data_IF_241688503628
#
_entry.id   IF_241688503628
#
_cell.length_a   1.000
_cell.length_b   1.000
_cell.length_c   1.000
_cell.angle_alpha   90.00
_cell.angle_beta   90.00
_cell.angle_gamma   90.00
#
_symmetry.space_group_name_H-M   'P 1'
#
loop_
_entity.id
_entity.type
_entity.pdbx_description
1 polymer ?
#
# COMPACT_ATOMS: atom_id res chain seq x y z
N UNK A 1 -4.87 5.76 11.99
CA UNK A 1 -5.09 4.19 11.98
C UNK A 1 -6.24 4.18 11.40
N UNK A 2 -7.14 4.68 11.62
CA UNK A 2 -8.45 4.86 10.79
C UNK A 2 -9.05 5.22 9.66
N UNK A 3 -7.94 6.19 9.15
CA UNK A 3 -7.53 6.52 7.81
C UNK A 3 -7.71 5.90 6.78
N UNK A 4 -6.25 5.35 7.44
CA UNK A 4 -5.79 4.44 5.76
C UNK A 4 -6.47 2.93 6.32
N UNK A 5 -7.13 2.68 6.59
CA UNK A 5 -8.41 1.04 6.53
C UNK A 5 -9.75 2.15 5.41
N UNK A 6 -10.16 3.02 5.70
CA UNK A 6 -11.01 3.32 4.75
C UNK A 6 -10.51 3.54 3.58
N UNK A 7 -9.41 4.25 3.53
CA UNK A 7 -9.10 4.38 2.12
C UNK A 7 -8.72 3.28 1.30
N UNK A 8 -8.26 2.05 2.12
CA UNK A 8 -8.08 0.73 1.30
C UNK A 8 -9.40 0.41 0.90
N UNK A 9 -10.16 0.28 1.89
CA UNK A 9 -11.46 -0.21 1.43
C UNK A 9 -12.23 0.64 -0.36
N UNK A 10 -11.95 1.68 -0.16
CA UNK A 10 -12.37 2.79 -1.26
C UNK A 10 -11.50 2.08 -2.68
N UNK A 11 -10.30 2.01 -2.46
CA UNK A 11 -9.62 1.14 -3.78
C UNK A 11 -10.12 -0.32 -4.23
N UNK A 12 -10.79 -0.58 -3.61
CA UNK A 12 -11.18 -2.36 -3.62
C UNK A 12 -12.22 -2.00 -5.00
N UNK A 13 -13.17 -1.39 -5.14
CA UNK A 13 -14.25 -1.28 -5.86
C UNK A 13 -13.96 -0.25 -7.33
N UNK A 14 -12.43 -0.19 -7.37
CA UNK A 14 -12.27 1.21 -8.68
C UNK A 14 -11.39 0.74 -9.36
N UNK A 15 -10.55 -0.53 -8.97
CA UNK A 15 -9.35 -1.06 -9.72
C UNK A 15 -9.53 -2.44 -10.90
N UNK A 16 -8.99 -2.41 -11.55
CA UNK A 16 -9.20 -2.91 -13.06
C UNK A 16 -8.16 -4.16 -12.35
N UNK A 17 -8.86 -5.34 -12.96
CA UNK A 17 -8.27 -7.13 -13.22
C UNK A 17 -6.56 -7.25 -13.69
N UNK A 18 -5.68 -5.88 -13.51
CA UNK A 18 -4.46 -5.70 -14.14
C UNK A 18 -3.60 -5.11 -13.10
N UNK A 19 -4.43 -5.02 -11.79
CA UNK A 19 -3.40 -4.04 -11.14
C UNK A 19 -2.84 -4.93 -10.27
N UNK A 20 -1.53 -4.29 -9.89
CA UNK A 20 -0.62 -5.12 -8.41
C UNK A 20 -0.57 -4.37 -7.42
N UNK A 21 -1.31 -4.86 -6.43
CA UNK A 21 -1.55 -3.37 -5.00
C UNK A 21 0.19 -3.67 -4.33
N UNK A 22 0.60 -2.46 -4.20
CA UNK A 22 1.79 -2.13 -3.70
C UNK A 22 1.11 -1.22 -2.42
N UNK A 23 1.68 -1.99 -1.08
CA UNK A 23 1.56 -1.16 0.58
C UNK A 23 2.80 -0.70 0.77
N UNK A 24 3.31 -0.54 1.66
CA UNK A 24 5.07 -0.08 3.20
C UNK A 24 5.07 -1.55 3.80
N UNK A 25 4.12 -2.34 3.23
CA UNK A 25 4.41 -3.71 4.64
C UNK A 25 4.30 -3.53 5.70
N UNK A 26 3.38 -2.75 6.06
CA UNK A 26 3.36 -1.91 7.81
C UNK A 26 2.75 -3.25 8.55
N UNK A 27 2.79 -3.59 9.70
CA UNK A 27 2.08 -4.81 10.12
C UNK A 27 0.42 -4.46 10.43
N UNK A 28 -0.31 -3.22 10.21
CA UNK A 28 -1.57 -3.01 9.51
C UNK A 28 -2.29 -3.14 8.57
N UNK A 29 -1.04 -3.61 7.49
CA UNK A 29 -1.67 -3.98 6.52
C UNK A 29 -1.33 -5.55 5.98
N UNK A 30 -0.89 -6.02 7.39
CA UNK A 30 -0.78 -7.60 7.03
C UNK A 30 -1.71 -8.13 8.37
N UNK A 31 -3.07 -7.77 7.97
CA UNK A 31 -3.82 -8.46 9.40
C UNK A 31 -4.94 -9.18 8.51
N UNK A 32 -5.62 -10.38 8.55
CA UNK A 32 -6.25 -11.28 8.00
C UNK A 32 -7.41 -10.84 7.27
N UNK A 33 -8.33 -9.49 8.02
CA UNK A 33 -9.16 -8.85 7.58
C UNK A 33 -8.62 -7.90 5.82
N UNK A 34 -7.68 -7.52 5.76
CA UNK A 34 -6.53 -7.30 4.61
C UNK A 34 -6.60 -7.90 3.45
N UNK A 35 -6.04 -8.87 4.17
CA UNK A 35 -5.98 -10.24 3.06
C UNK A 35 -7.25 -11.35 2.41
N UNK A 36 -8.36 -11.00 3.06
CA UNK A 36 -9.32 -11.56 2.72
C UNK A 36 -10.06 -10.60 1.96
N UNK A 37 -9.61 -8.80 2.28
CA UNK A 37 -10.49 -7.79 1.47
C UNK A 37 -10.08 -7.90 -0.04
N UNK A 38 -8.58 -8.06 0.20
CA UNK A 38 -7.75 -8.14 -1.53
C UNK A 38 -8.14 -9.58 -2.21
N UNK A 39 -8.02 -10.73 -1.31
CA UNK A 39 -8.22 -11.75 -2.63
C UNK A 39 -10.12 -11.77 -2.59
N UNK A 40 -11.04 -11.49 -1.74
CA UNK A 40 -12.11 -11.36 -2.79
C UNK A 40 -12.39 -10.09 -3.65
N UNK A 41 -11.86 -9.40 -3.58
CA UNK A 41 -11.37 -8.48 -4.88
C UNK A 41 -10.81 -8.84 -6.17
N UNK A 42 -10.16 -10.26 -5.98
CA UNK A 42 -9.16 -10.68 -6.82
C UNK A 42 -7.98 -10.07 -7.27
N UNK A 43 -7.42 -8.89 -6.65
CA UNK A 43 -6.50 -8.02 -6.68
C UNK A 43 -5.34 -8.66 -5.98
N UNK A 44 -4.35 -8.41 -6.51
CA UNK A 44 -2.69 -9.31 -6.63
C UNK A 44 -1.95 -8.13 -5.59
N UNK A 45 -1.50 -8.16 -4.42
CA UNK A 45 -0.57 -8.06 -3.91
C UNK A 45 1.32 -8.01 -4.59
N UNK A 46 1.72 -6.50 -4.35
CA UNK A 46 3.05 -6.67 -4.86
C UNK A 46 4.00 -7.63 -3.98
N UNK A 47 4.47 -8.80 -3.48
CA UNK A 47 5.59 -9.34 -2.89
C UNK A 47 6.62 -9.05 -2.22
N UNK A 48 6.97 -7.95 -1.76
CA UNK A 48 8.53 -7.88 -1.02
C UNK A 48 9.24 -7.68 -0.14
N UNK A 49 10.54 -7.74 0.22
CA UNK A 49 10.98 -8.11 1.31
C UNK A 49 10.57 -7.04 2.34
N UNK A 50 10.57 -7.70 3.45
CA UNK A 50 9.94 -6.54 4.91
C UNK A 50 11.44 -5.95 4.95
N UNK A 51 11.52 -4.38 5.31
CA UNK A 51 12.08 -3.88 5.81
C UNK A 51 13.14 -2.99 4.72
N UNK A 52 12.36 -2.88 3.21
CA UNK A 52 13.24 -2.09 2.48
C UNK A 52 12.54 -0.55 1.67
N UNK A 53 12.91 -0.10 2.88
CA UNK A 53 12.02 1.27 2.94
C UNK A 53 13.22 2.28 1.39
N UNK A 54 14.41 1.52 0.81
CA UNK A 54 14.90 1.87 -0.38
C UNK A 54 13.98 1.42 -1.86
N UNK A 55 13.05 0.13 -1.29
CA UNK A 55 12.30 -0.39 -2.60
C UNK A 55 10.98 0.30 -2.87
N UNK A 56 10.35 1.21 -1.39
CA UNK A 56 9.17 1.81 -1.04
C UNK A 56 8.69 2.72 -1.95
N UNK A 57 8.27 2.65 -3.22
CA UNK A 57 8.05 4.36 -4.25
C UNK A 57 7.24 5.35 -3.08
N UNK A 58 6.83 5.09 -2.07
CA UNK A 58 6.21 5.99 -1.47
C UNK A 58 7.19 6.71 -0.27
N UNK A 59 8.02 5.56 -0.05
CA UNK A 59 9.18 6.56 0.86
C UNK A 59 10.06 7.13 -0.25
N UNK A 60 9.95 7.13 -1.36
CA UNK A 60 11.30 7.67 -2.57
C UNK A 60 10.24 8.84 -2.84
N UNK A 61 8.94 8.95 -2.94
CA UNK A 61 8.62 10.25 -3.13
C UNK A 61 8.41 10.82 -2.42
N UNK A 62 8.43 10.19 -0.63
CA UNK A 62 8.16 11.65 0.48
C UNK A 62 9.49 12.27 1.22
N UNK A 63 10.48 11.46 0.32
CA UNK A 63 12.15 11.92 0.78
C UNK A 63 11.99 12.94 -0.53
N UNK A 64 11.71 12.95 -1.45
CA UNK A 64 11.74 13.94 -2.61
C UNK A 64 11.05 14.95 -2.35
N UNK A 65 9.63 14.61 -1.72
CA UNK A 65 9.03 15.79 -1.50
C UNK A 65 9.20 16.91 -0.03
N UNK A 66 10.12 15.57 1.08
CA UNK A 66 10.57 16.33 2.08
C UNK A 66 11.94 16.85 1.96
N UNK A 67 12.65 16.94 0.62
CA UNK A 67 13.53 17.76 0.43
C UNK A 67 13.30 19.23 -0.58
N UNK A 68 12.26 19.14 -1.13
CA UNK A 68 11.99 20.19 -2.04
C UNK A 68 11.20 21.05 -1.36
N UNK A 69 10.34 20.69 0.17
CA UNK A 69 9.80 21.51 0.91
C UNK A 69 10.86 22.23 2.34
N UNK A 70 11.97 21.15 2.30
CA UNK A 70 13.28 21.53 3.57
C UNK A 70 14.04 22.52 2.63
N UNK A 71 14.34 22.73 1.84
CA UNK A 71 14.65 23.78 0.79
C UNK A 71 14.30 25.04 0.64
#
# INVERSE_FOLDING_TARGET
MTFYFLMFVFFCGAVSDKFVFMDDNATCHRTLAVQDCLDSEGIQRLVWPARSPDLNPIENVLDALGRQVAG
#
